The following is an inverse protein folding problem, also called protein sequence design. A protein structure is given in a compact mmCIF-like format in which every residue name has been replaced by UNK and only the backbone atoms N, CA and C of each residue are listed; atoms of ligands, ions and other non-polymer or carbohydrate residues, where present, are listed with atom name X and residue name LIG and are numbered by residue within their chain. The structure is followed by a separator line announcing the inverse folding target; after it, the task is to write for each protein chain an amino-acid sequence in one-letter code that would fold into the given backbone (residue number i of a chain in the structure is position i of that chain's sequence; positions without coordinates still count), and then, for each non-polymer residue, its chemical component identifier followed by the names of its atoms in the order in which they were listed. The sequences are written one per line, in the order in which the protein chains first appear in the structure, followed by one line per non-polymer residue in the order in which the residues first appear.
data_IF_224962780115
#
_entry.id   IF_224962780115
#
_cell.length_a   1.000
_cell.length_b   1.000
_cell.length_c   1.000
_cell.angle_alpha   90.00
_cell.angle_beta   90.00
_cell.angle_gamma   90.00
#
_symmetry.space_group_name_H-M   'P 1'
#
loop_
_entity.id
_entity.type
_entity.pdbx_description
1 polymer ?
#
# COMPACT_ATOMS: atom_id res chain seq x y z
N UNK A 1 -18.34 -16.83 -13.24
CA UNK A 1 -17.19 -16.11 -13.46
C UNK A 1 -17.02 -14.69 -13.41
N UNK A 2 -17.34 -13.75 -12.53
CA UNK A 2 -17.74 -12.16 -12.88
C UNK A 2 -16.64 -11.77 -13.61
N UNK A 3 -16.86 -10.88 -14.79
CA UNK A 3 -16.24 -9.65 -15.46
C UNK A 3 -15.36 -8.89 -14.62
N UNK A 4 -13.80 -8.29 -14.30
CA UNK A 4 -13.43 -7.26 -13.96
C UNK A 4 -14.21 -6.14 -14.05
N UNK A 5 -14.75 -5.51 -12.78
CA UNK A 5 -15.17 -4.46 -13.13
C UNK A 5 -13.66 -3.29 -13.81
N UNK A 6 -14.72 -2.36 -14.86
CA UNK A 6 -13.75 -1.19 -15.42
C UNK A 6 -13.03 -0.23 -14.92
N UNK A 7 -13.90 0.38 -13.15
CA UNK A 7 -13.01 0.95 -12.18
C UNK A 7 -11.83 0.19 -11.84
N UNK A 8 -11.99 -0.65 -11.35
CA UNK A 8 -11.09 -1.40 -10.47
C UNK A 8 -9.98 -2.02 -11.86
N UNK A 9 -9.94 -2.11 -13.17
CA UNK A 9 -8.83 -2.76 -13.89
C UNK A 9 -8.35 -0.96 -13.97
N UNK A 10 -9.32 0.17 -14.27
CA UNK A 10 -8.57 1.24 -14.36
C UNK A 10 -7.91 1.85 -12.95
N UNK A 11 -8.46 1.41 -11.97
CA UNK A 11 -7.33 1.96 -10.85
C UNK A 11 -6.18 0.95 -10.92
N UNK A 12 -6.16 -0.47 -10.76
CA UNK A 12 -4.91 -1.20 -11.12
C UNK A 12 -3.98 -0.21 -11.83
N UNK A 13 -4.38 0.37 -13.36
CA UNK A 13 -3.66 0.57 -14.14
C UNK A 13 -2.83 1.54 -14.09
N UNK A 14 -3.62 2.71 -13.13
CA UNK A 14 -3.26 3.97 -12.54
C UNK A 14 -2.25 3.71 -11.34
N UNK A 15 -2.68 2.38 -10.40
CA UNK A 15 -1.77 2.41 -9.19
C UNK A 15 -0.57 1.83 -9.70
N UNK A 16 -0.70 0.68 -10.36
CA UNK A 16 0.99 0.20 -10.88
C UNK A 16 1.91 0.73 -11.68
N UNK A 17 1.07 2.43 -12.12
CA UNK A 17 2.03 3.08 -13.21
C UNK A 17 2.53 4.07 -11.70
N UNK A 18 2.11 4.34 -10.65
CA UNK A 18 2.24 5.15 -9.69
C UNK A 18 3.22 4.73 -8.78
N UNK A 19 3.15 3.69 -8.82
CA UNK A 19 3.89 2.54 -7.44
C UNK A 19 5.68 2.38 -8.54
N UNK A 20 5.05 2.13 -10.09
CA UNK A 20 6.73 2.00 -10.80
C UNK A 20 7.57 3.75 -10.53
N UNK A 21 6.67 4.27 -10.99
CA UNK A 21 7.22 5.90 -11.17
C UNK A 21 7.83 6.36 -9.53
N UNK A 22 7.27 5.63 -8.35
CA UNK A 22 7.65 6.52 -7.12
C UNK A 22 6.49 7.28 -6.89
N UNK A 23 5.79 7.89 -7.99
CA UNK A 23 5.27 9.27 -8.59
C UNK A 23 3.95 8.79 -6.61
N UNK A 24 4.65 10.00 -5.72
CA UNK A 24 3.74 10.06 -4.82
C UNK A 24 2.37 10.66 -4.98
N UNK A 25 1.56 11.64 -5.98
CA UNK A 25 0.93 12.92 -5.88
C UNK A 25 0.16 11.89 -6.97
N UNK A 26 0.40 10.59 -7.85
CA UNK A 26 -0.33 10.01 -8.29
C UNK A 26 -0.65 9.07 -7.11
N UNK A 27 -0.05 8.33 -6.66
CA UNK A 27 -0.35 7.29 -5.60
C UNK A 27 -1.76 8.23 -5.36
N UNK A 28 -1.45 9.57 -4.05
CA UNK A 28 -2.66 9.92 -3.85
C UNK A 28 -3.36 10.31 -4.65
N UNK A 29 -3.59 10.38 -5.85
CA UNK A 29 -4.75 10.56 -6.85
C UNK A 29 -5.72 9.45 -6.96
N UNK A 30 -5.16 8.01 -6.48
CA UNK A 30 -5.91 6.60 -6.56
C UNK A 30 -6.85 6.72 -5.31
N UNK A 31 -6.42 7.54 -4.03
CA UNK A 31 -7.24 7.24 -2.69
C UNK A 31 -8.46 8.03 -2.88
N UNK A 32 -9.76 7.44 -2.30
CA UNK A 32 -10.74 8.35 -1.68
C UNK A 32 -10.21 8.92 -0.67
N UNK A 33 -10.83 10.49 -0.44
CA UNK A 33 -11.19 11.61 0.68
C UNK A 33 -10.75 10.53 2.56
N UNK A 34 -11.27 9.83 1.93
CA UNK A 34 -11.63 8.61 3.78
C UNK A 34 -10.82 7.44 3.44
N UNK A 35 -9.79 7.25 2.69
CA UNK A 35 -9.29 6.24 2.79
C UNK A 35 -8.70 5.85 4.12
N UNK A 36 -8.50 4.43 4.52
CA UNK A 36 -7.71 4.11 5.61
C UNK A 36 -6.70 3.13 5.56
N UNK A 37 -6.12 2.62 5.99
CA UNK A 37 -4.70 1.51 6.00
C UNK A 37 -4.73 1.19 7.59
N UNK A 38 -5.04 -0.09 7.08
CA UNK A 38 -4.99 -1.65 8.21
C UNK A 38 -3.46 -2.01 7.96
N UNK A 39 -2.41 -1.41 9.22
CA UNK A 39 -0.73 -1.61 8.81
C UNK A 39 -0.74 -2.70 9.71
N UNK A 40 0.37 -3.63 9.64
CA UNK A 40 0.42 -4.96 10.04
C UNK A 40 0.94 -4.48 11.29
N UNK A 41 1.04 -3.63 12.01
CA UNK A 41 1.63 -2.94 13.48
C UNK A 41 0.53 -3.01 14.21
N UNK A 42 -0.18 -2.15 13.46
CA UNK A 42 -1.74 -2.30 14.62
C UNK A 42 -3.01 -2.84 14.11
N UNK A 43 -3.95 -3.17 15.35
CA UNK A 43 -5.02 -3.29 14.92
C UNK A 43 -6.26 -3.04 14.05
N UNK A 44 -6.38 -1.45 14.65
CA UNK A 44 -7.25 -0.39 13.90
C UNK A 44 -6.78 0.41 12.77
N UNK A 45 -7.80 0.01 11.84
CA UNK A 45 -7.01 1.03 10.56
C UNK A 45 -7.09 2.73 11.05
N UNK A 46 -6.39 3.53 10.57
CA UNK A 46 -5.92 4.79 10.36
C UNK A 46 -6.06 5.26 9.21
N UNK A 47 -6.73 6.40 8.77
CA UNK A 47 -6.98 7.53 8.09
C UNK A 47 -6.83 8.86 8.48
N UNK A 48 -7.52 9.92 7.68
CA UNK A 48 -7.64 9.72 6.36
C UNK A 48 -6.18 9.91 5.02
N UNK A 49 -7.27 9.81 3.68
CA UNK A 49 -6.21 10.34 3.20
C UNK A 49 -4.59 10.63 3.49
N UNK A 50 -4.62 11.81 4.09
CA UNK A 50 -2.74 12.46 4.14
C UNK A 50 -2.37 11.26 4.88
N UNK A 51 -2.50 10.73 6.16
CA UNK A 51 -2.15 9.62 6.48
C UNK A 51 -1.59 8.35 6.08
N UNK A 52 -2.37 7.93 5.23
CA UNK A 52 -2.42 6.80 3.91
C UNK A 52 -1.13 6.99 3.38
N UNK A 53 -1.61 8.09 2.74
CA UNK A 53 0.19 8.86 2.16
C UNK A 53 1.21 8.75 2.71
N UNK A 54 0.97 9.29 3.72
CA UNK A 54 2.68 9.28 4.56
C UNK A 54 2.98 7.79 4.67
N UNK A 55 1.97 7.00 5.28
CA UNK A 55 2.91 5.70 5.47
C UNK A 55 3.32 4.67 4.43
N UNK A 56 2.57 5.02 2.87
CA UNK A 56 2.95 4.43 1.75
C UNK A 56 4.02 5.30 1.37
N UNK A 57 4.28 6.71 1.47
CA UNK A 57 5.50 6.70 1.13
C UNK A 57 6.71 6.57 1.75
N UNK A 58 6.72 6.00 3.37
CA UNK A 58 7.64 5.24 4.21
C UNK A 58 7.88 4.21 3.72
N UNK A 59 6.96 3.67 3.28
CA UNK A 59 6.81 2.14 2.32
C UNK A 59 8.07 1.80 1.39
N UNK A 60 7.10 2.73 0.43
CA UNK A 60 8.44 2.97 -0.70
C UNK A 60 9.48 3.41 -0.49
N UNK A 61 9.67 4.33 0.42
CA UNK A 61 11.32 4.74 0.52
C UNK A 61 12.04 3.41 0.86
N UNK A 62 11.21 2.20 2.34
CA UNK A 62 11.90 1.78 2.63
C UNK A 62 12.24 0.43 1.94
N UNK A 63 11.18 -0.44 0.53
CA UNK A 63 11.75 -0.96 0.27
C UNK A 63 12.64 -1.22 -0.89
N UNK A 64 13.68 -2.21 -1.43
CA UNK A 64 14.24 -2.22 -2.34
C UNK A 64 13.93 -3.40 -3.48
N UNK A 65 14.07 -3.61 -4.25
CA UNK A 65 14.07 -4.59 -5.78
C UNK A 65 12.90 -4.67 -5.35
N UNK A 66 11.32 -3.65 -5.23
CA UNK A 66 9.70 -4.12 -4.89
C UNK A 66 9.91 -4.47 -6.28
N UNK A 67 8.84 -5.81 -6.28
CA UNK A 67 7.92 -5.55 -7.59
C UNK A 67 6.47 -6.91 -6.54
N UNK A 68 5.47 -6.56 -7.95
CA UNK A 68 4.31 -7.37 -7.76
C UNK A 68 4.50 -8.63 -8.36
N UNK A 69 4.28 -9.64 -7.87
CA UNK A 69 4.17 -11.09 -7.92
C UNK A 69 2.94 -11.93 -8.83
N UNK A 70 1.98 -10.99 -8.45
CA UNK A 70 0.45 -11.52 -8.86
C UNK A 70 -0.53 -10.53 -7.97
N UNK A 71 -1.99 -11.00 -9.15
CA UNK A 71 -3.13 -10.04 -8.64
C UNK A 71 -4.08 -11.41 -8.44
N UNK A 72 -5.20 -10.80 -7.26
CA UNK A 72 -6.21 -11.81 -7.43
C UNK A 72 -7.57 -10.34 -7.20
N UNK A 73 -8.78 -10.58 -8.13
CA UNK A 73 -9.46 -9.51 -8.27
C UNK A 73 -10.91 -10.22 -8.06
N UNK A 74 -12.26 -9.76 -7.16
CA UNK A 74 -13.16 -10.20 -7.22
C UNK A 74 -13.82 -8.58 -6.98
N UNK A 75 -15.01 -8.44 -7.92
CA UNK A 75 -15.18 -6.91 -8.43
C UNK A 75 -14.35 -6.17 -7.58
N UNK A 76 -14.91 -5.13 -6.96
CA UNK A 76 -14.06 -4.10 -6.24
C UNK A 76 -12.87 -4.52 -5.45
N UNK A 77 -12.69 -5.69 -5.02
CA UNK A 77 -12.12 -6.17 -4.18
C UNK A 77 -10.50 -7.01 -4.71
N UNK A 78 -9.46 -6.46 -4.23
CA UNK A 78 -8.40 -6.71 -5.30
C UNK A 78 -7.28 -7.26 -3.93
N UNK A 79 -6.62 -7.94 -4.13
CA UNK A 79 -5.37 -9.28 -3.34
C UNK A 79 -4.11 -8.65 -4.44
N UNK A 80 -3.27 -7.80 -3.97
CA UNK A 80 -1.92 -8.00 -4.43
C UNK A 80 -0.87 -8.46 -3.98
N UNK A 81 0.11 -9.38 -4.40
CA UNK A 81 1.47 -10.02 -3.92
C UNK A 81 2.34 -9.66 -4.03
N UNK A 82 3.23 -8.84 -3.85
CA UNK A 82 4.34 -8.36 -3.53
C UNK A 82 5.88 -8.72 -2.94
N UNK A 83 6.92 -8.81 -3.81
CA UNK A 83 8.19 -9.37 -3.07
C UNK A 83 9.01 -7.82 -2.77
N UNK A 84 9.66 -7.97 -1.80
CA UNK A 84 11.03 -6.64 -1.83
C UNK A 84 12.35 -7.47 -0.58
N UNK A 85 12.98 -6.16 -0.48
CA UNK A 85 14.03 -6.33 0.58
C UNK A 85 14.30 -4.77 1.35
N UNK A 86 14.79 -5.50 2.39
CA UNK A 86 15.25 -4.34 3.08
C UNK A 86 16.43 -4.35 3.74
N UNK A 87 17.77 -3.90 2.77
CA UNK A 87 19.18 -4.61 3.35
C UNK A 87 19.08 -5.92 2.79
N UNK A 88 19.78 -6.70 3.55
CA UNK A 88 19.31 -8.43 3.20
C UNK A 88 18.53 -9.01 3.69
N UNK A 89 17.61 -8.24 4.23
CA UNK A 89 15.84 -8.66 4.70
C UNK A 89 14.97 -8.87 3.55
N UNK A 90 15.01 -10.28 3.36
CA UNK A 90 13.83 -10.50 1.89
C UNK A 90 12.44 -10.23 3.02
N UNK A 91 11.72 -10.34 1.89
CA UNK A 91 9.75 -10.37 2.92
C UNK A 91 8.99 -10.10 1.41
N UNK A 92 7.88 -10.56 1.45
CA UNK A 92 6.86 -10.98 0.90
C UNK A 92 5.47 -10.30 1.77
N UNK A 93 4.63 -9.89 1.07
CA UNK A 93 3.19 -8.93 1.46
C UNK A 93 2.47 -9.21 0.62
N UNK A 94 1.28 -8.81 1.36
CA UNK A 94 0.30 -8.54 0.36
C UNK A 94 -0.59 -7.85 0.57
N UNK A 95 -1.28 -6.67 -0.33
CA UNK A 95 -2.19 -5.70 -0.28
C UNK A 95 -3.37 -6.14 -0.35
N UNK A 96 -4.52 -5.74 0.76
CA UNK A 96 -5.31 -6.68 0.30
C UNK A 96 -6.38 -5.38 0.00
N UNK A 97 -6.77 -4.62 -1.48
CA UNK A 97 -7.58 -3.22 -1.73
C UNK A 97 -9.05 -3.42 -1.42
N UNK A 98 -9.73 -2.21 -1.21
CA UNK A 98 -11.50 -2.29 -1.04
C UNK A 98 -11.16 -0.77 -1.91
N UNK A 99 -12.21 -1.03 -3.09
CA UNK A 99 -12.31 0.31 -3.72
C UNK A 99 -13.64 0.88 -3.50
N UNK A 100 -13.25 2.22 -3.62
CA UNK A 100 -15.74 2.73 -3.50
C UNK A 100 -15.94 2.32 -4.62
N UNK A 101 -17.56 3.25 -4.51
CA UNK A 101 -18.36 3.16 -5.50
C UNK A 101 -17.43 4.02 -7.10
N UNK A 102 -16.66 5.00 -6.15
CA UNK A 102 -15.79 5.97 -7.54
C UNK A 102 -14.84 5.27 -8.04
N UNK A 103 -14.63 3.87 -7.88
CA UNK A 103 -13.36 3.50 -7.98
C UNK A 103 -12.12 3.89 -7.71
N UNK A 104 -11.77 4.61 -6.38
CA UNK A 104 -10.50 4.47 -5.46
C UNK A 104 -10.47 4.19 -4.40
N UNK A 105 -9.29 4.05 -3.64
CA UNK A 105 -8.65 2.96 -2.53
C UNK A 105 -9.40 3.72 -1.59
N UNK A 106 -10.77 2.91 -1.02
CA UNK A 106 -11.37 3.21 0.52
C UNK A 106 -9.95 2.73 1.65
N UNK A 107 -10.09 1.21 1.26
CA UNK A 107 -9.43 0.32 2.42
C UNK A 107 -8.14 -0.33 1.67
N UNK A 108 -7.41 0.07 2.52
CA UNK A 108 -6.30 -1.03 1.93
C UNK A 108 -5.42 -1.67 3.29
N UNK A 109 -5.33 -2.73 3.55
CA UNK A 109 -4.85 -3.86 5.03
C UNK A 109 -3.37 -4.31 4.46
N UNK A 110 -2.38 -4.06 4.88
CA UNK A 110 -0.93 -4.69 4.21
C UNK A 110 -0.36 -6.36 5.37
N UNK A 111 -0.06 -7.26 5.05
CA UNK A 111 0.22 -7.96 5.48
C UNK A 111 1.35 -8.34 5.00
N UNK A 112 2.54 -8.88 5.82
CA UNK A 112 4.04 -9.01 5.62
C UNK A 112 4.55 -10.02 6.18
N UNK A 113 5.46 -11.15 5.67
CA UNK A 113 6.12 -11.93 5.91
C UNK A 113 7.55 -11.81 5.64
N UNK A 114 8.63 -12.95 6.12
CA UNK A 114 9.03 -13.01 7.45
C UNK A 114 8.62 -12.44 8.99
N UNK A 115 8.82 -12.54 10.19
CA UNK A 115 8.64 -11.82 11.31
C UNK A 115 9.83 -10.82 11.26
N UNK A 116 11.14 -10.97 10.74
CA UNK A 116 12.31 -10.26 11.01
C UNK A 116 12.38 -9.01 9.60
N UNK A 117 11.34 -9.61 8.28
CA UNK A 117 10.94 -8.72 7.30
C UNK A 117 9.73 -7.20 7.75
N UNK A 118 8.86 -8.08 8.36
CA UNK A 118 8.05 -7.42 8.75
C UNK A 118 8.49 -6.03 9.88
N UNK A 119 9.40 -6.69 10.69
CA UNK A 119 10.03 -5.59 11.72
C UNK A 119 11.08 -4.96 11.39
N UNK A 120 11.87 -5.42 10.04
CA UNK A 120 12.42 -4.27 9.52
C UNK A 120 11.70 -3.28 8.92
N UNK A 121 10.76 -3.53 8.18
CA UNK A 121 9.82 -2.35 7.32
C UNK A 121 9.42 -1.67 8.42
N UNK A 122 8.88 -2.22 9.61
CA UNK A 122 7.92 -1.36 10.59
C UNK A 122 8.83 -0.44 11.44
N UNK A 123 10.07 -0.48 11.65
CA UNK A 123 11.62 0.25 11.99
C UNK A 123 11.24 1.60 11.31
N UNK A 124 11.22 1.06 9.55
CA UNK A 124 11.59 1.91 8.81
C UNK A 124 10.53 3.14 8.74
N UNK A 125 8.98 2.91 8.84
CA UNK A 125 7.68 3.60 8.36
C UNK A 125 7.71 4.27 9.39
N UNK A 126 8.16 3.54 11.03
CA UNK A 126 8.06 4.20 12.57
C UNK A 126 8.83 5.56 12.46
N UNK A 127 10.18 5.27 11.77
CA UNK A 127 11.51 6.70 12.11
C UNK A 127 10.88 7.72 10.68
N UNK A 128 10.53 7.17 9.57
CA UNK A 128 10.05 8.14 9.05
C UNK A 128 8.64 8.60 9.37
N UNK A 129 7.90 8.40 9.99
CA UNK A 129 6.29 9.09 10.65
C UNK A 129 7.29 9.70 12.21
N UNK A 130 7.72 9.62 12.41
CA UNK A 130 8.15 9.92 13.68
C UNK A 130 9.10 11.03 13.43
N UNK A 131 10.23 11.87 12.14
CA UNK A 131 10.50 12.71 11.18
C UNK A 131 9.35 13.56 10.76
N UNK A 132 8.30 13.06 10.36
CA UNK A 132 7.36 14.14 9.43
C UNK A 132 6.66 14.80 11.00
N UNK A 133 6.60 14.24 11.87
CA UNK A 133 5.89 14.69 13.07
C UNK A 133 6.79 15.73 14.08
N UNK A 134 8.28 15.46 13.67
CA UNK A 134 9.36 16.71 14.55
C UNK A 134 9.35 17.61 13.80
N UNK A 135 9.00 17.77 12.45
CA UNK A 135 9.70 18.80 11.34
C UNK A 135 7.68 19.40 11.10
N UNK A 136 7.21 18.65 12.16
CA UNK A 136 6.00 20.04 11.94
C UNK A 136 5.76 20.70 13.04
#
# INVERSE_FOLDING_TARGET
MSAVDTRTRAFLENWYAAVAAEDIAAIADTLADDAEIASPAYWAPKGPKAYVVGVLTGVMGAFEDFRYEGEWIEGSEIILEFSARIGETKLRGIDRISLDAAGRLRHIEVMVRPINGLMALAEKVRNHLGHLAANN
#
